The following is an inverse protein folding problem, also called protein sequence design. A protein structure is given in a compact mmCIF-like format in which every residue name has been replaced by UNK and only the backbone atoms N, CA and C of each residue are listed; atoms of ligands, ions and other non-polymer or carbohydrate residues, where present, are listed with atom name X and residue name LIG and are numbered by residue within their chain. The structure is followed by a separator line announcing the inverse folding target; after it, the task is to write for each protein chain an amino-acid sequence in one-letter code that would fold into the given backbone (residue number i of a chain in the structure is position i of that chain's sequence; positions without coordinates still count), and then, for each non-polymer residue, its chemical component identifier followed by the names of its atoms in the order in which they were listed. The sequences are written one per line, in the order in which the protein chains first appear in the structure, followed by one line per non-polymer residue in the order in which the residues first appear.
data_IF_596225452733
#
_entry.id   IF_596225452733
#
_cell.length_a   1.000
_cell.length_b   1.000
_cell.length_c   1.000
_cell.angle_alpha   90.00
_cell.angle_beta   90.00
_cell.angle_gamma   90.00
#
_symmetry.space_group_name_H-M   'P 1'
#
loop_
_entity.id
_entity.type
_entity.pdbx_description
1 polymer ?
#
# COMPACT_ATOMS: atom_id res chain seq x y z
N UNK A 1 -6.10 10.78 14.94
CA UNK A 1 -6.21 10.46 13.52
C UNK A 1 -6.89 9.46 13.43
N UNK A 2 -8.14 8.84 12.28
CA UNK A 2 -8.43 7.43 12.21
C UNK A 2 -7.36 6.56 11.81
N UNK A 3 -8.05 5.39 11.98
CA UNK A 3 -6.82 4.17 11.99
C UNK A 3 -6.42 3.98 9.89
N UNK A 4 -7.68 3.98 9.09
CA UNK A 4 -7.40 3.93 8.00
C UNK A 4 -6.63 4.94 7.65
N UNK A 5 -6.08 6.06 7.88
CA UNK A 5 -5.27 7.38 7.47
C UNK A 5 -3.70 6.53 7.61
N UNK A 6 -4.01 6.26 9.12
CA UNK A 6 -2.10 5.65 9.42
C UNK A 6 -2.03 4.69 8.66
N UNK A 7 -2.76 3.65 7.99
CA UNK A 7 -2.62 2.48 7.73
C UNK A 7 -2.44 3.07 6.12
N UNK A 8 -2.70 4.02 5.74
CA UNK A 8 -2.75 4.30 4.02
C UNK A 8 -1.63 5.54 4.20
N UNK A 9 -0.89 6.19 5.05
CA UNK A 9 0.32 6.59 5.83
C UNK A 9 1.55 5.50 5.91
N UNK A 10 1.34 4.51 6.20
CA UNK A 10 2.35 3.15 6.54
C UNK A 10 2.82 2.59 4.98
N UNK A 11 1.41 2.96 4.11
CA UNK A 11 1.99 2.41 2.80
C UNK A 11 3.07 3.51 2.13
N UNK A 12 2.44 4.69 2.40
CA UNK A 12 3.30 6.22 1.57
C UNK A 12 4.74 5.77 2.32
N UNK A 13 5.19 5.57 3.56
CA UNK A 13 6.22 5.37 3.95
C UNK A 13 6.67 4.32 3.35
N UNK A 14 6.05 3.22 3.17
CA UNK A 14 6.69 1.66 2.52
C UNK A 14 7.35 1.95 0.94
N UNK A 15 6.65 2.82 0.22
CA UNK A 15 6.87 3.64 -0.91
C UNK A 15 8.07 3.92 -1.10
N UNK A 16 7.96 5.07 -0.27
CA UNK A 16 8.99 5.93 -0.12
C UNK A 16 10.67 5.39 -0.31
N UNK A 17 9.92 4.53 0.85
CA UNK A 17 11.33 3.36 1.32
C UNK A 17 11.74 2.86 -0.02
N UNK A 18 10.94 1.63 -0.24
CA UNK A 18 11.65 1.47 -1.48
C UNK A 18 12.06 1.73 -3.00
N UNK A 19 11.32 3.36 -2.88
CA UNK A 19 11.57 3.92 -4.25
C UNK A 19 13.22 4.52 -4.10
N UNK A 20 12.99 4.99 -2.47
CA UNK A 20 14.52 5.83 -2.45
C UNK A 20 15.71 4.73 -2.77
N UNK A 21 15.42 3.61 -2.16
CA UNK A 21 16.44 2.43 -2.44
C UNK A 21 16.90 1.85 -3.87
N UNK A 22 15.50 2.22 -4.32
CA UNK A 22 15.84 1.90 -5.88
C UNK A 22 16.48 2.90 -6.61
N UNK A 23 16.39 3.76 -6.81
CA UNK A 23 16.76 5.38 -6.97
C UNK A 23 18.51 5.32 -6.16
N UNK A 24 19.03 5.11 -5.03
CA UNK A 24 20.52 4.55 -4.25
C UNK A 24 20.68 3.47 -5.53
N UNK A 25 20.13 2.45 -5.73
CA UNK A 25 20.80 1.46 -6.69
C UNK A 25 21.05 1.26 -7.50
N UNK A 26 20.20 2.64 -8.47
CA UNK A 26 20.26 3.22 -9.96
C UNK A 26 18.97 2.03 -10.79
N UNK A 27 18.15 1.18 -9.49
CA UNK A 27 16.71 0.25 -10.34
C UNK A 27 15.62 1.36 -10.80
N UNK A 28 15.23 1.22 -12.19
CA UNK A 28 13.80 1.74 -12.59
C UNK A 28 12.65 1.83 -11.43
N UNK A 29 12.32 3.33 -11.31
CA UNK A 29 10.96 3.06 -10.18
C UNK A 29 9.83 1.89 -10.68
N UNK A 30 9.70 1.99 -12.17
CA UNK A 30 8.84 0.99 -12.72
C UNK A 30 8.91 -0.66 -12.43
N UNK A 31 10.37 -1.00 -11.38
CA UNK A 31 10.45 -2.27 -11.84
C UNK A 31 10.63 -2.53 -10.21
N UNK A 32 10.24 -1.46 -8.95
CA UNK A 32 9.79 -1.49 -8.09
C UNK A 32 8.42 -1.60 -7.65
N UNK A 33 7.25 -1.06 -8.79
CA UNK A 33 5.78 -0.76 -8.31
C UNK A 33 5.34 -2.28 -7.94
N UNK A 34 5.72 -3.58 -8.52
CA UNK A 34 5.03 -5.05 -8.47
C UNK A 34 5.41 -5.18 -6.97
N UNK A 35 6.75 -5.01 -6.74
CA UNK A 35 7.17 -5.59 -5.44
C UNK A 35 6.64 -4.76 -4.40
N UNK A 36 6.57 -3.15 -4.49
CA UNK A 36 5.71 -2.74 -3.37
C UNK A 36 4.22 -2.67 -3.06
N UNK A 37 3.24 -3.19 -4.56
CA UNK A 37 2.07 -3.35 -4.62
C UNK A 37 2.16 -4.96 -3.55
N UNK A 38 3.04 -5.87 -4.18
CA UNK A 38 2.66 -6.94 -3.30
C UNK A 38 3.46 -7.13 -1.53
N UNK A 39 4.06 -6.33 -1.72
CA UNK A 39 4.33 -5.97 0.13
C UNK A 39 3.36 -5.87 0.84
N UNK A 40 2.46 -4.88 0.05
CA UNK A 40 1.49 -3.90 0.40
C UNK A 40 0.57 -4.44 0.43
N UNK A 41 0.36 -5.65 -0.70
CA UNK A 41 -1.07 -5.85 -0.40
C UNK A 41 -1.22 -7.31 0.84
N UNK A 42 -0.13 -7.38 1.13
CA UNK A 42 -0.06 -8.29 2.43
C UNK A 42 -0.25 -7.44 3.67
N UNK A 43 0.06 -6.49 3.71
CA UNK A 43 -0.11 -5.60 4.72
C UNK A 43 -1.70 -5.31 4.72
N UNK A 44 -2.25 -4.80 3.58
CA UNK A 44 -3.53 -4.38 3.76
C UNK A 44 -4.58 -5.78 3.82
N UNK A 45 -3.84 -6.75 3.37
CA UNK A 45 -4.82 -7.89 3.53
C UNK A 45 -4.64 -8.38 5.30
N UNK A 46 -3.85 -8.16 6.02
CA UNK A 46 -3.66 -8.25 7.25
C UNK A 46 -4.91 -7.35 8.37
N UNK A 47 -4.23 -6.00 7.48
CA UNK A 47 -5.70 -5.05 8.18
C UNK A 47 -6.56 -5.31 8.08
N UNK A 48 -7.60 -5.69 6.74
CA UNK A 48 -8.81 -6.00 6.31
C UNK A 48 -8.77 -7.62 7.55
N UNK A 49 -8.20 -8.55 7.58
CA UNK A 49 -7.76 -9.34 8.57
C UNK A 49 -8.33 -9.59 10.22
N UNK A 50 -7.60 -8.21 10.43
CA UNK A 50 -7.83 -7.95 11.60
C UNK A 50 -9.22 -7.37 11.87
N UNK A 51 -9.65 -6.34 11.28
CA UNK A 51 -11.05 -6.02 11.39
C UNK A 51 -11.77 -6.92 11.54
N UNK A 52 -12.06 -8.03 9.97
CA UNK A 52 -12.93 -8.77 10.39
C UNK A 52 -12.70 -9.88 11.84
N UNK A 53 -11.68 -10.82 11.86
CA UNK A 53 -11.29 -11.43 12.74
C UNK A 53 -10.96 -11.14 14.31
N UNK A 54 -10.73 -10.01 14.47
CA UNK A 54 -10.33 -9.09 16.10
C UNK A 54 -11.62 -8.44 16.80
N UNK A 55 -11.79 -6.92 15.21
CA UNK A 55 -12.41 -6.31 15.98
C UNK A 55 -14.21 -6.62 15.62
N UNK A 56 -14.55 -7.57 14.44
CA UNK A 56 -15.88 -8.10 14.61
C UNK A 56 -16.41 -7.46 13.52
N UNK A 57 -16.33 -6.88 12.66
CA UNK A 57 -16.64 -5.86 11.26
C UNK A 57 -16.91 -6.80 10.83
N UNK A 58 -18.11 -7.12 9.71
CA UNK A 58 -18.24 -7.87 8.43
C UNK A 58 -17.48 -7.46 7.27
N UNK A 59 -17.49 -8.99 6.66
CA UNK A 59 -16.22 -8.60 5.64
C UNK A 59 -16.59 -7.63 4.79
N UNK A 60 -18.05 -7.46 4.51
CA UNK A 60 -18.74 -6.44 3.51
C UNK A 60 -18.70 -5.04 3.53
N UNK A 61 -17.84 -5.02 5.19
CA UNK A 61 -17.97 -3.49 5.43
C UNK A 61 -16.65 -3.07 5.29
N UNK A 62 -15.45 -4.11 5.50
CA UNK A 62 -14.04 -3.86 5.43
C UNK A 62 -13.59 -3.89 4.40
N UNK A 63 -14.21 -4.62 2.79
CA UNK A 63 -13.71 -4.77 1.41
C UNK A 63 -13.48 -3.31 0.87
N UNK A 64 -14.77 -2.64 0.96
CA UNK A 64 -14.01 -1.46 0.52
C UNK A 64 -12.94 -0.65 1.25
N UNK A 65 -13.00 -0.38 2.41
CA UNK A 65 -11.99 -0.04 3.17
C UNK A 65 -10.86 -0.61 3.05
N UNK A 66 -10.30 -2.12 2.38
CA UNK A 66 -8.93 -3.05 2.27
C UNK A 66 -9.13 -2.32 1.13
N UNK A 67 -9.48 -1.83 -0.06
CA UNK A 67 -9.64 -1.92 -1.27
C UNK A 67 -9.67 -0.38 -1.71
N UNK A 68 -9.71 0.69 -0.84
CA UNK A 68 -9.20 2.03 -0.92
C UNK A 68 -7.94 2.09 -0.04
N UNK A 69 -7.23 1.71 1.02
CA UNK A 69 -6.37 1.43 1.70
C UNK A 69 -5.14 0.55 0.69
N UNK A 70 -5.60 -0.37 -0.01
CA UNK A 70 -4.48 -0.60 -1.15
C UNK A 70 -4.18 -0.08 -2.67
N UNK A 71 -5.66 0.66 -3.33
CA UNK A 71 -5.58 1.11 -4.37
C UNK A 71 -4.84 2.73 -4.65
N UNK A 72 -5.00 2.98 -3.44
CA UNK A 72 -4.44 4.60 -3.38
C UNK A 72 -3.19 4.69 -3.07
N UNK A 73 -2.43 4.03 -2.30
CA UNK A 73 -0.55 3.92 -2.42
C UNK A 73 -0.04 3.28 -3.67
N UNK A 74 -1.10 2.71 -3.94
CA UNK A 74 -0.55 1.43 -5.34
C UNK A 74 -0.57 2.27 -6.63
N UNK A 75 -1.44 2.99 -6.87
CA UNK A 75 -2.52 4.00 -8.25
C UNK A 75 -0.75 4.98 -7.81
N UNK A 76 -0.39 5.91 -6.57
CA UNK A 76 0.73 6.53 -6.41
C UNK A 76 1.66 6.14 -6.52
N UNK A 77 2.44 4.98 -6.07
CA UNK A 77 3.24 4.30 -6.63
C UNK A 77 3.40 4.58 -7.77
N UNK A 78 2.61 3.94 -8.78
CA UNK A 78 2.26 3.47 -10.35
C UNK A 78 2.48 5.26 -10.84
N UNK A 79 1.54 6.35 -10.71
CA UNK A 79 1.82 7.37 -11.44
C UNK A 79 3.16 8.16 -11.06
N UNK A 80 4.03 8.07 -9.80
CA UNK A 80 5.20 8.50 -9.32
C UNK A 80 5.98 7.29 -10.38
N UNK A 81 6.10 6.48 -10.43
CA UNK A 81 6.74 5.66 -11.34
C UNK A 81 6.75 5.87 -13.33
N UNK A 82 5.56 6.26 -13.72
CA UNK A 82 5.65 6.62 -14.83
C UNK A 82 5.61 7.79 -15.38
N UNK A 83 5.79 8.77 -13.83
CA UNK A 83 6.75 10.16 -14.16
C UNK A 83 8.07 10.16 -14.31
N UNK A 84 9.11 9.36 -13.55
CA UNK A 84 10.41 9.15 -13.22
C UNK A 84 10.74 8.09 -13.61
N UNK A 85 10.33 7.16 -14.63
CA UNK A 85 10.72 6.09 -15.04
C UNK A 85 11.05 6.35 -16.67
#
# INVERSE_FOLDING_TARGET
MSHTLAVILGGLVLMAALFGLGVWRGIPLVRIVPVFAGLWALAAAVNLWVGVAHAGYALREEVPVFALVFALPVALAWLIARRFG
#
